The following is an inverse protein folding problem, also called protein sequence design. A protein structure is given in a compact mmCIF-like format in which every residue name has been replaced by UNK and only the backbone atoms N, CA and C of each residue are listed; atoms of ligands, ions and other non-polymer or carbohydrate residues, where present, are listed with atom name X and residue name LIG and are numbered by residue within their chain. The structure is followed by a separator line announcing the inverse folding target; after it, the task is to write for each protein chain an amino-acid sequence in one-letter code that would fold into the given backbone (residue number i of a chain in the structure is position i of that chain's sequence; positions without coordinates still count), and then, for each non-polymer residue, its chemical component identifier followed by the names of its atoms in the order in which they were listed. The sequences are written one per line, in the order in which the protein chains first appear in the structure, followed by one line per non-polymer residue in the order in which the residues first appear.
data_IF_729557519286
#
_entry.id   IF_729557519286
#
_cell.length_a   1.000
_cell.length_b   1.000
_cell.length_c   1.000
_cell.angle_alpha   90.00
_cell.angle_beta   90.00
_cell.angle_gamma   90.00
#
_symmetry.space_group_name_H-M   'P 1'
#
loop_
_entity.id
_entity.type
_entity.pdbx_description
1 polymer ?
#
# COMPACT_ATOMS: atom_id res chain seq x y z
N UNK A 1 2.29 -72.11 41.56
CA UNK A 1 1.42 -71.58 40.43
C UNK A 1 1.71 -70.08 40.33
N UNK A 2 2.52 -69.53 39.52
CA UNK A 2 2.86 -67.93 39.29
C UNK A 2 2.57 -68.07 37.99
N UNK A 3 1.31 -66.86 37.81
CA UNK A 3 0.55 -66.47 36.67
C UNK A 3 1.86 -65.16 36.00
N UNK A 4 2.16 -65.38 35.09
CA UNK A 4 2.92 -64.60 34.08
C UNK A 4 1.75 -63.92 33.25
N UNK A 5 1.14 -62.97 33.56
CA UNK A 5 0.80 -61.44 33.06
C UNK A 5 1.38 -61.14 31.50
N UNK A 6 1.18 -61.27 30.65
CA UNK A 6 1.71 -60.25 28.69
C UNK A 6 0.92 -59.22 28.98
N UNK A 7 2.07 -58.70 29.10
CA UNK A 7 1.54 -56.53 28.50
C UNK A 7 1.76 -57.02 27.06
N UNK A 8 0.94 -56.58 26.43
CA UNK A 8 0.75 -56.66 24.96
C UNK A 8 1.32 -54.97 24.79
N UNK A 9 2.04 -54.86 23.92
CA UNK A 9 2.59 -53.33 23.91
C UNK A 9 2.10 -52.94 22.20
N UNK A 10 0.69 -52.30 22.35
CA UNK A 10 -0.14 -51.96 21.28
C UNK A 10 0.96 -50.76 20.41
N UNK A 11 1.67 -51.26 19.41
CA UNK A 11 2.43 -49.80 19.19
C UNK A 11 1.69 -49.29 18.47
N UNK A 12 1.43 -48.07 18.11
CA UNK A 12 0.50 -47.18 16.88
C UNK A 12 1.42 -46.68 16.10
N UNK A 13 1.20 -47.19 15.09
CA UNK A 13 2.32 -46.47 14.17
C UNK A 13 1.80 -45.62 13.15
N UNK A 14 2.12 -44.15 13.75
CA UNK A 14 1.38 -42.85 12.99
C UNK A 14 2.26 -42.66 11.63
N UNK A 15 1.23 -43.32 10.18
CA UNK A 15 1.32 -43.20 8.92
C UNK A 15 1.30 -41.93 9.21
N UNK A 16 2.07 -41.45 8.72
CA UNK A 16 2.87 -40.02 8.18
C UNK A 16 2.44 -40.30 6.57
N UNK A 17 1.43 -39.51 6.61
CA UNK A 17 0.55 -39.60 5.14
C UNK A 17 1.75 -38.41 4.49
N UNK A 18 2.53 -38.94 3.64
CA UNK A 18 3.67 -37.80 2.65
C UNK A 18 2.08 -37.25 2.15
N UNK A 19 2.28 -36.33 1.93
CA UNK A 19 1.38 -35.24 1.00
C UNK A 19 2.71 -35.61 -0.32
N UNK A 20 1.94 -35.86 -1.73
CA UNK A 20 3.31 -35.20 -2.48
C UNK A 20 3.12 -34.09 -2.14
N UNK A 21 4.07 -33.01 -2.30
CA UNK A 21 4.72 -31.74 -2.61
C UNK A 21 4.55 -31.86 -4.24
N UNK A 22 3.33 -31.44 -4.65
CA UNK A 22 3.17 -30.96 -5.95
C UNK A 22 3.87 -30.00 -6.09
N UNK A 23 5.29 -30.16 -7.23
CA UNK A 23 6.41 -29.29 -6.98
C UNK A 23 5.54 -27.73 -8.17
N UNK A 24 5.48 -26.75 -7.15
CA UNK A 24 4.67 -25.04 -8.21
C UNK A 24 5.59 -25.74 -9.69
N UNK A 25 5.26 -25.32 -11.02
CA UNK A 25 5.90 -25.16 -12.19
C UNK A 25 6.10 -23.89 -12.62
N UNK A 26 5.31 -22.79 -11.53
CA UNK A 26 5.60 -21.29 -11.69
C UNK A 26 5.56 -21.01 -10.31
N UNK A 27 6.30 -19.66 -10.40
CA UNK A 27 6.40 -18.29 -9.58
C UNK A 27 6.19 -17.13 -9.95
N UNK A 28 5.95 -16.76 -9.25
CA UNK A 28 5.92 -15.25 -9.61
C UNK A 28 7.18 -14.35 -8.94
N UNK A 29 7.96 -13.56 -9.78
CA UNK A 29 8.98 -12.45 -9.34
C UNK A 29 8.54 -10.84 -9.66
N UNK A 30 8.84 -10.21 -8.63
CA UNK A 30 8.99 -8.83 -9.08
C UNK A 30 10.01 -7.64 -9.56
N UNK A 31 9.88 -7.26 -10.56
CA UNK A 31 10.90 -6.65 -10.97
C UNK A 31 12.52 -6.87 -10.61
N UNK A 32 12.68 -7.35 -9.59
CA UNK A 32 13.92 -7.21 -9.16
C UNK A 32 14.63 -8.36 -8.76
N UNK A 33 13.87 -9.74 -9.43
CA UNK A 33 13.59 -10.63 -9.41
C UNK A 33 13.48 -11.65 -8.00
N UNK A 34 13.25 -11.35 -7.60
CA UNK A 34 12.50 -11.94 -6.05
C UNK A 34 11.29 -12.19 -6.30
N UNK A 35 11.17 -13.56 -5.97
CA UNK A 35 9.78 -14.66 -5.24
C UNK A 35 9.13 -13.79 -4.37
N UNK A 36 8.02 -13.76 -4.96
CA UNK A 36 6.68 -12.85 -4.00
C UNK A 36 5.34 -13.86 -4.44
N UNK A 37 5.84 -15.15 -4.71
CA UNK A 37 4.18 -16.11 -4.85
C UNK A 37 4.09 -16.29 -3.17
N UNK A 38 2.84 -16.29 -3.44
CA UNK A 38 1.79 -16.40 -2.00
C UNK A 38 1.84 -14.65 -1.05
N UNK A 39 2.78 -14.19 -1.56
CA UNK A 39 2.55 -12.88 -0.84
C UNK A 39 1.09 -11.84 -0.86
N UNK A 40 1.21 -10.96 -0.32
CA UNK A 40 0.07 -9.68 -0.38
C UNK A 40 1.14 -8.33 -0.52
N UNK A 41 1.14 -7.53 -1.62
CA UNK A 41 1.96 -6.48 -2.02
C UNK A 41 1.10 -5.34 -1.53
N UNK A 42 1.17 -4.31 -0.81
CA UNK A 42 0.60 -3.05 -0.72
C UNK A 42 0.96 -1.85 -1.65
N UNK A 43 0.04 -1.37 -1.79
CA UNK A 43 0.30 -0.06 -2.84
C UNK A 43 -0.92 1.11 -2.16
N UNK A 44 -0.01 2.33 -1.99
CA UNK A 44 -0.65 3.26 -1.33
C UNK A 44 -1.10 4.36 -2.76
N UNK A 45 -2.57 4.72 -3.14
CA UNK A 45 -2.93 5.17 -4.63
C UNK A 45 -3.87 6.43 -3.53
N UNK A 46 -3.39 7.82 -4.34
CA UNK A 46 -4.23 8.80 -3.85
C UNK A 46 -5.85 8.25 -4.71
N UNK A 47 -6.67 9.27 -3.77
CA UNK A 47 -8.38 8.87 -4.61
C UNK A 47 -8.10 9.83 -6.08
N UNK A 48 -9.14 9.59 -6.73
CA UNK A 48 -8.90 9.42 -7.93
C UNK A 48 -7.27 9.06 -9.33
N UNK A 49 -6.86 8.76 -8.30
CA UNK A 49 -4.95 8.22 -8.63
C UNK A 49 -5.11 6.95 -9.55
N UNK A 50 -4.34 6.58 -9.95
CA UNK A 50 -3.97 4.92 -10.81
C UNK A 50 -2.64 4.43 -10.21
N UNK A 51 -2.66 3.61 -10.44
CA UNK A 51 -1.26 2.58 -9.79
C UNK A 51 -1.03 1.28 -11.15
N UNK A 52 0.20 1.46 -11.85
CA UNK A 52 0.46 0.30 -12.56
C UNK A 52 1.75 -0.56 -12.12
N UNK A 53 1.44 -1.21 -11.87
CA UNK A 53 2.70 -2.57 -11.67
C UNK A 53 2.78 -4.06 -12.37
N UNK A 54 4.17 -4.40 -12.76
CA UNK A 54 4.38 -5.62 -13.18
C UNK A 54 5.18 -6.37 -12.59
N UNK A 55 4.79 -7.78 -12.86
CA UNK A 55 5.22 -9.26 -12.25
C UNK A 55 5.51 -10.15 -13.34
N UNK A 56 6.94 -10.69 -13.33
CA UNK A 56 7.05 -11.95 -14.02
C UNK A 56 6.46 -13.39 -13.53
N UNK A 57 5.72 -13.99 -14.11
CA UNK A 57 5.35 -15.29 -14.08
C UNK A 57 6.61 -16.17 -14.62
N UNK A 58 7.70 -16.36 -13.89
CA UNK A 58 8.57 -17.62 -14.42
C UNK A 58 7.79 -19.02 -14.81
N UNK A 59 8.13 -19.98 -15.51
CA UNK A 59 8.25 -21.11 -15.62
C UNK A 59 9.11 -21.78 -15.13
N UNK A 60 9.61 -22.86 -14.25
CA UNK A 60 10.71 -23.82 -14.12
C UNK A 60 10.25 -24.93 -14.04
N UNK A 61 9.32 -25.57 -15.04
CA UNK A 61 9.59 -26.75 -14.77
C UNK A 61 9.64 -28.07 -15.53
N UNK A 62 10.91 -26.94 -16.25
CA UNK A 62 11.68 -27.73 -17.56
C UNK A 62 11.20 -27.97 -18.85
N UNK A 63 10.31 -27.71 -18.96
CA UNK A 63 9.00 -27.88 -19.89
C UNK A 63 8.02 -26.67 -19.99
N UNK A 64 7.36 -26.51 -21.51
CA UNK A 64 6.53 -25.38 -21.83
C UNK A 64 5.39 -26.14 -21.90
N UNK A 65 4.64 -25.16 -20.64
CA UNK A 65 3.24 -25.46 -20.28
C UNK A 65 2.11 -24.03 -20.54
N UNK A 66 1.10 -24.68 -20.84
CA UNK A 66 0.01 -23.63 -21.15
C UNK A 66 -0.76 -23.17 -19.52
N UNK A 67 -0.44 -21.96 -19.53
CA UNK A 67 -1.70 -21.71 -18.38
C UNK A 67 -2.58 -21.06 -18.93
N UNK A 68 -3.15 -20.22 -17.93
CA UNK A 68 -4.73 -19.18 -17.44
C UNK A 68 -4.21 -18.35 -16.14
N UNK A 69 -4.66 -17.17 -16.51
CA UNK A 69 -4.57 -15.97 -15.69
C UNK A 69 -6.11 -15.92 -15.39
N UNK A 70 -6.59 -16.27 -13.48
CA UNK A 70 -7.39 -15.23 -13.34
C UNK A 70 -7.37 -14.20 -12.05
N UNK A 71 -8.14 -13.41 -12.56
CA UNK A 71 -8.01 -12.33 -11.70
C UNK A 71 -9.04 -12.37 -10.68
N UNK A 72 -9.52 -12.13 -9.68
CA UNK A 72 -10.56 -12.18 -8.92
C UNK A 72 -10.45 -10.61 -7.65
N UNK A 73 -11.08 -9.70 -7.74
CA UNK A 73 -11.43 -8.45 -7.20
C UNK A 73 -12.47 -9.32 -5.87
N UNK A 74 -11.51 -9.75 -4.68
CA UNK A 74 -11.97 -10.31 -3.48
C UNK A 74 -12.70 -8.93 -2.55
N UNK A 75 -12.14 -8.06 -2.27
CA UNK A 75 -12.55 -6.83 -2.23
C UNK A 75 -12.65 -5.40 -3.14
N UNK A 76 -14.03 -4.92 -3.30
CA UNK A 76 -13.73 -3.99 -4.22
C UNK A 76 -14.27 -2.63 -3.50
N UNK A 77 -13.47 -1.47 -3.84
CA UNK A 77 -14.39 0.00 -3.74
C UNK A 77 -14.94 0.13 -3.99
N UNK A 78 -15.92 0.61 -4.28
CA UNK A 78 -17.58 0.88 -5.24
C UNK A 78 -16.78 1.81 -6.38
N UNK A 79 -16.10 2.50 -6.48
CA UNK A 79 -15.64 3.21 -7.87
C UNK A 79 -14.02 2.77 -8.60
N UNK A 80 -13.72 1.74 -7.46
CA UNK A 80 -12.48 1.26 -8.39
C UNK A 80 -13.10 0.43 -9.15
N UNK A 81 -11.72 0.50 -10.17
CA UNK A 81 -11.63 -0.48 -11.70
C UNK A 81 -10.28 -1.04 -11.37
N UNK A 82 -10.21 -2.26 -11.99
CA UNK A 82 -8.79 -3.26 -12.29
C UNK A 82 -9.11 -3.55 -13.21
N UNK A 83 -8.02 -3.79 -13.68
CA UNK A 83 -7.59 -4.40 -15.51
C UNK A 83 -5.91 -4.77 -15.51
N UNK A 84 -5.80 -6.00 -16.00
CA UNK A 84 -4.60 -6.39 -16.37
C UNK A 84 -4.29 -6.73 -17.88
N UNK A 85 -2.77 -6.92 -18.22
CA UNK A 85 -2.71 -7.61 -19.41
C UNK A 85 -1.76 -8.51 -19.72
N UNK A 86 -1.74 -9.29 -20.21
CA UNK A 86 0.15 -10.39 -20.34
C UNK A 86 0.77 -10.08 -21.37
N UNK A 87 1.54 -10.11 -21.20
CA UNK A 87 2.71 -10.09 -22.11
C UNK A 87 3.33 -11.27 -22.05
N UNK A 88 3.52 -12.18 -23.46
CA UNK A 88 3.93 -13.51 -23.42
C UNK A 88 5.67 -13.16 -23.98
N UNK A 89 6.00 -14.86 -23.39
CA UNK A 89 7.26 -14.83 -23.64
C UNK A 89 8.69 -13.40 -23.83
N UNK A 90 8.54 -12.45 -23.20
CA UNK A 90 9.13 -11.55 -22.76
C UNK A 90 10.16 -11.31 -22.97
N UNK A 91 10.92 -12.32 -22.61
CA UNK A 91 12.61 -12.40 -23.31
C UNK A 91 12.97 -12.84 -25.23
N UNK A 92 12.03 -13.48 -25.43
CA UNK A 92 12.01 -13.93 -26.82
C UNK A 92 11.66 -12.73 -27.92
N UNK A 93 11.56 -11.21 -27.28
CA UNK A 93 11.34 -9.88 -28.66
C UNK A 93 10.28 -10.32 -28.99
N UNK A 94 9.07 -11.13 -29.24
CA UNK A 94 8.04 -11.45 -29.70
C UNK A 94 6.85 -10.81 -28.16
N UNK A 95 6.99 -10.03 -27.70
CA UNK A 95 5.69 -9.20 -26.96
C UNK A 95 4.76 -9.41 -27.81
N UNK A 96 3.76 -10.10 -27.39
CA UNK A 96 2.82 -10.19 -27.86
C UNK A 96 1.55 -9.97 -27.12
N UNK A 97 1.39 -8.97 -26.66
CA UNK A 97 -0.08 -8.41 -25.28
C UNK A 97 -1.25 -8.54 -25.47
N UNK A 98 -1.72 -9.14 -24.25
CA UNK A 98 -3.07 -9.35 -24.21
C UNK A 98 -4.00 -8.60 -23.34
N UNK A 99 -4.15 -7.62 -23.52
CA UNK A 99 -5.04 -6.73 -22.56
C UNK A 99 -6.12 -6.73 -21.96
N UNK A 100 -6.70 -7.06 -20.82
CA UNK A 100 -8.39 -7.75 -20.48
C UNK A 100 -8.95 -6.40 -19.77
N UNK A 101 -10.19 -5.85 -20.16
CA UNK A 101 -10.97 -4.63 -19.55
C UNK A 101 -11.37 -5.34 -18.29
N UNK A 102 -11.88 -4.38 -17.40
CA UNK A 102 -12.11 -4.06 -15.61
C UNK A 102 -12.86 -5.73 -15.30
N UNK A 103 -14.07 -5.62 -16.40
CA UNK A 103 -14.85 -6.50 -16.38
C UNK A 103 -14.59 -8.24 -16.46
N UNK A 104 -13.23 -8.60 -17.05
CA UNK A 104 -12.68 -9.72 -17.34
C UNK A 104 -12.31 -10.33 -16.20
N UNK A 105 -12.63 -11.44 -16.17
CA UNK A 105 -11.99 -12.11 -14.77
C UNK A 105 -10.97 -13.61 -15.22
N UNK A 106 -10.40 -13.78 -16.59
CA UNK A 106 -10.08 -14.86 -16.90
C UNK A 106 -9.27 -14.29 -17.95
N UNK A 107 -8.05 -14.64 -18.29
CA UNK A 107 -7.20 -14.46 -19.66
C UNK A 107 -7.25 -15.38 -20.99
N UNK A 108 -7.22 -15.49 -21.84
CA UNK A 108 -7.03 -16.49 -22.96
C UNK A 108 -5.94 -17.87 -21.99
N UNK A 109 -5.84 -19.01 -23.07
CA UNK A 109 -4.48 -19.69 -22.66
C UNK A 109 -3.15 -18.95 -23.94
N UNK A 110 -2.32 -19.27 -23.05
CA UNK A 110 -0.95 -18.56 -23.50
C UNK A 110 -0.23 -19.68 -23.23
N UNK A 111 1.20 -19.92 -23.41
CA UNK A 111 1.94 -21.11 -23.47
C UNK A 111 3.54 -20.35 -22.96
N UNK A 112 4.12 -20.82 -22.10
CA UNK A 112 5.28 -20.53 -20.95
C UNK A 112 6.19 -21.34 -21.73
N UNK A 113 7.15 -20.89 -22.22
CA UNK A 113 8.55 -22.03 -22.56
C UNK A 113 9.37 -22.47 -21.43
N UNK A 114 10.11 -23.37 -20.96
CA UNK A 114 10.80 -23.78 -19.80
C UNK A 114 12.07 -22.54 -19.64
N UNK A 115 11.98 -22.01 -18.47
CA UNK A 115 12.47 -21.14 -17.80
C UNK A 115 12.45 -19.57 -18.99
N UNK A 116 11.46 -19.75 -19.41
CA UNK A 116 11.01 -18.03 -19.90
C UNK A 116 9.87 -17.68 -18.70
N UNK A 117 9.13 -16.32 -19.31
CA UNK A 117 8.37 -15.75 -18.15
C UNK A 117 7.43 -15.11 -19.24
N UNK A 118 6.48 -14.77 -18.45
CA UNK A 118 5.32 -14.10 -18.83
C UNK A 118 5.06 -12.61 -18.19
N UNK A 119 5.22 -11.64 -18.48
CA UNK A 119 5.00 -10.27 -17.64
C UNK A 119 3.26 -10.29 -17.38
N UNK A 120 3.15 -10.09 -16.38
CA UNK A 120 1.93 -9.74 -15.66
C UNK A 120 1.77 -8.03 -15.09
N UNK A 121 1.05 -7.04 -16.31
CA UNK A 121 0.50 -5.69 -16.31
C UNK A 121 -0.20 -6.05 -15.04
N UNK A 122 -0.51 -5.33 -14.23
CA UNK A 122 -1.76 -5.07 -13.04
C UNK A 122 -1.67 -3.71 -12.54
N UNK A 123 -3.37 -3.11 -13.62
CA UNK A 123 -3.57 -2.03 -13.99
C UNK A 123 -4.82 -1.84 -12.17
N UNK A 124 -4.99 -0.33 -11.69
CA UNK A 124 -5.70 -0.34 -10.80
C UNK A 124 -5.96 1.30 -10.75
N UNK A 125 -7.36 1.84 -10.82
CA UNK A 125 -8.27 3.29 -10.87
C UNK A 125 -8.63 3.33 -9.49
N UNK A 126 -8.63 4.06 -8.43
CA UNK A 126 -8.88 4.20 -7.50
C UNK A 126 -10.64 4.54 -7.39
N UNK A 127 -10.84 5.90 -8.96
CA UNK A 127 -12.03 6.16 -8.40
C UNK A 127 -12.40 7.15 -7.09
N UNK A 128 -13.21 8.01 -6.79
CA UNK A 128 -13.18 9.12 -5.88
C UNK A 128 -13.74 8.22 -4.76
N UNK A 129 -14.19 7.16 -4.62
CA UNK A 129 -14.55 6.35 -3.41
C UNK A 129 -12.63 5.94 -2.69
N UNK A 130 -12.57 6.11 -0.89
CA UNK A 130 -11.73 5.83 -0.51
C UNK A 130 -12.46 4.38 0.22
N UNK A 131 -11.02 3.83 0.48
CA UNK A 131 -10.67 2.15 0.86
C UNK A 131 -10.29 1.50 0.41
N UNK A 132 -10.13 0.23 0.68
CA UNK A 132 -9.00 -0.99 0.56
C UNK A 132 -9.95 -1.59 -0.78
N UNK A 133 -8.79 -1.91 -1.84
CA UNK A 133 -9.30 -2.98 -2.89
C UNK A 133 -8.10 -4.19 -3.07
N UNK A 134 -8.39 -5.06 -3.18
CA UNK A 134 -7.66 -6.28 -3.08
C UNK A 134 -8.05 -7.49 -4.08
N UNK A 135 -6.96 -7.90 -5.21
CA UNK A 135 -6.87 -8.49 -5.91
C UNK A 135 -6.19 -9.21 -6.02
N UNK A 136 -6.85 -10.67 -6.45
CA UNK A 136 -5.93 -11.63 -6.54
C UNK A 136 -5.83 -12.50 -8.15
N UNK A 137 -4.32 -12.12 -8.47
CA UNK A 137 -4.03 -13.01 -9.53
C UNK A 137 -3.63 -14.17 -9.38
N UNK A 138 -4.04 -14.79 -10.10
CA UNK A 138 -3.74 -16.59 -10.20
C UNK A 138 -3.32 -17.22 -11.57
N UNK A 139 -2.01 -17.76 -11.62
CA UNK A 139 -2.06 -18.41 -12.54
C UNK A 139 -2.08 -19.88 -12.33
N UNK A 140 -2.70 -20.99 -13.40
CA UNK A 140 -2.58 -21.88 -13.03
C UNK A 140 -2.32 -22.93 -14.67
N UNK A 141 -1.94 -24.14 -14.54
CA UNK A 141 -1.33 -24.90 -15.52
C UNK A 141 -3.21 -25.24 -16.03
N UNK A 142 -3.28 -25.12 -17.16
CA UNK A 142 -4.75 -25.74 -18.00
C UNK A 142 -4.76 -27.41 -17.43
N UNK A 143 -3.99 -27.94 -18.11
CA UNK A 143 -3.55 -29.44 -17.74
C UNK A 143 -3.77 -29.88 -16.12
N UNK A 144 -3.23 -29.20 -15.05
CA UNK A 144 -3.10 -29.70 -13.97
C UNK A 144 -3.25 -27.87 -13.07
N UNK A 145 -5.19 -28.12 -12.95
CA UNK A 145 -5.51 -27.05 -11.90
C UNK A 145 -5.07 -26.60 -10.72
N UNK A 146 -4.56 -27.35 -9.99
CA UNK A 146 -3.99 -27.58 -8.67
C UNK A 146 -2.49 -26.48 -8.96
N UNK A 147 -1.77 -26.92 -10.14
CA UNK A 147 -0.75 -26.73 -10.35
C UNK A 147 -0.86 -25.04 -10.12
N UNK A 148 -0.94 -24.15 -9.10
CA UNK A 148 -0.82 -22.64 -9.11
C UNK A 148 0.12 -22.19 -8.88
N UNK A 149 0.43 -20.41 -9.10
CA UNK A 149 1.20 -19.31 -8.50
C UNK A 149 -0.29 -18.36 -8.27
N UNK A 150 0.36 -17.89 -7.34
CA UNK A 150 -0.81 -17.12 -6.58
C UNK A 150 -0.33 -15.68 -6.29
N UNK A 151 -0.58 -14.64 -6.28
CA UNK A 151 -0.51 -13.10 -6.14
C UNK A 151 -1.70 -12.37 -5.85
N UNK A 152 -1.11 -11.42 -4.68
CA UNK A 152 -2.00 -10.81 -4.04
C UNK A 152 -1.44 -9.32 -3.79
N UNK A 153 -2.68 -8.23 -4.57
CA UNK A 153 -2.11 -6.79 -4.73
C UNK A 153 -3.25 -6.27 -3.69
N UNK A 154 -3.04 -5.57 -2.86
CA UNK A 154 -3.88 -4.47 -2.05
C UNK A 154 -3.74 -3.01 -2.37
N UNK A 155 -4.66 -2.55 -3.09
CA UNK A 155 -4.65 -1.05 -2.76
C UNK A 155 -5.29 -0.52 -1.69
N UNK A 156 -4.21 0.36 -1.34
CA UNK A 156 -5.02 1.53 -0.16
C UNK A 156 -5.51 2.76 -0.80
N UNK A 157 -6.31 2.73 -1.40
CA UNK A 157 -7.34 3.97 -2.00
C UNK A 157 -7.42 5.23 -0.38
N UNK A 158 -6.23 5.91 0.03
CA UNK A 158 -6.20 6.75 0.91
C UNK A 158 -6.85 8.06 0.66
N UNK A 159 -8.23 8.48 1.15
CA UNK A 159 -8.05 9.87 0.89
C UNK A 159 -6.29 10.26 1.08
N UNK A 160 -5.62 10.97 -0.40
CA UNK A 160 -4.73 11.78 -0.36
C UNK A 160 -5.05 12.84 0.87
N UNK A 161 -4.15 12.20 1.83
CA UNK A 161 -4.19 12.89 3.15
C UNK A 161 -5.21 13.94 2.94
N UNK A 162 -6.28 14.42 3.84
CA UNK A 162 -7.43 15.39 3.35
C UNK A 162 -6.42 16.65 2.73
N UNK A 163 -6.77 16.35 1.24
CA UNK A 163 -6.47 17.60 0.68
C UNK A 163 -7.28 18.71 1.09
N UNK A 164 -6.75 18.83 2.50
CA UNK A 164 -7.43 20.10 2.88
C UNK A 164 -7.37 20.88 2.08
N UNK A 165 -8.54 21.68 1.35
CA UNK A 165 -8.14 22.66 0.85
C UNK A 165 -7.79 23.91 1.52
N UNK A 166 -6.46 23.92 2.27
CA UNK A 166 -6.43 24.73 3.32
C UNK A 166 -6.57 25.96 2.64
N UNK A 167 -7.00 26.83 2.75
CA UNK A 167 -6.96 28.04 1.65
C UNK A 167 -6.11 28.79 2.94
N UNK A 168 -5.04 27.99 3.40
CA UNK A 168 -4.08 28.10 4.80
C UNK A 168 -2.67 28.19 4.32
N UNK A 169 -1.15 28.85 4.50
CA UNK A 169 -0.16 28.34 4.86
C UNK A 169 0.46 29.10 5.85
N UNK A 170 1.07 27.87 6.52
CA UNK A 170 2.02 28.34 7.53
C UNK A 170 3.94 28.50 7.45
N UNK A 171 4.51 29.59 7.58
CA UNK A 171 5.72 29.65 7.26
C UNK A 171 6.85 28.75 8.59
N UNK A 172 8.17 28.79 8.26
CA UNK A 172 8.63 28.03 9.12
C UNK A 172 9.06 28.71 10.61
N UNK A 173 8.82 28.53 11.59
CA UNK A 173 9.31 29.19 12.67
C UNK A 173 10.73 29.70 13.10
N UNK A 174 11.18 30.76 13.27
CA UNK A 174 12.58 31.38 13.60
C UNK A 174 12.55 32.06 14.10
N UNK A 175 13.63 32.15 15.14
CA UNK A 175 14.96 31.17 15.55
C UNK A 175 13.58 30.05 15.70
N UNK A 176 14.49 29.02 15.37
CA UNK A 176 14.47 27.36 15.69
C UNK A 176 15.22 26.70 15.84
N UNK A 177 16.09 25.87 17.38
CA UNK A 177 15.37 26.46 18.34
C UNK A 177 15.18 28.02 18.78
N UNK A 178 14.44 28.60 19.33
CA UNK A 178 13.77 29.40 20.47
C UNK A 178 14.75 29.52 21.66
N UNK A 179 14.74 30.73 21.72
CA UNK A 179 14.96 31.64 23.55
C UNK A 179 13.84 32.38 24.39
N UNK A 180 14.20 33.61 23.56
CA UNK A 180 12.83 33.90 24.00
C UNK A 180 11.54 34.59 23.15
N UNK A 181 11.88 34.37 21.80
CA UNK A 181 10.80 34.18 21.14
C UNK A 181 10.81 33.75 19.40
N UNK A 182 9.78 33.85 18.89
CA UNK A 182 9.60 33.09 17.35
C UNK A 182 8.44 34.26 16.24
N UNK A 183 9.10 33.98 15.43
CA UNK A 183 8.70 34.46 14.01
C UNK A 183 8.17 33.33 13.02
N UNK A 184 6.80 33.78 12.84
CA UNK A 184 6.64 32.74 11.84
C UNK A 184 5.00 33.66 10.82
N UNK A 185 5.22 33.16 9.44
CA UNK A 185 4.60 34.08 8.73
C UNK A 185 3.37 33.14 7.92
N UNK A 186 2.37 33.79 7.73
CA UNK A 186 1.01 33.10 7.37
C UNK A 186 0.34 33.56 6.44
N UNK A 187 -0.09 32.94 5.57
CA UNK A 187 -0.96 32.93 4.26
C UNK A 187 -2.04 32.21 3.86
N UNK A 188 -3.51 32.95 3.95
CA UNK A 188 -4.59 32.82 3.41
C UNK A 188 -4.97 33.16 2.08
N UNK A 189 -5.52 31.78 1.31
CA UNK A 189 -5.17 32.16 -0.38
C UNK A 189 -6.76 32.88 -0.37
N UNK A 190 -7.71 33.22 0.42
CA UNK A 190 -9.21 33.60 0.20
C UNK A 190 -9.08 35.09 1.38
N UNK A 191 -9.94 35.42 1.35
CA UNK A 191 -10.39 35.94 2.89
C UNK A 191 -10.81 35.09 3.96
N UNK A 192 -9.78 34.52 4.50
CA UNK A 192 -10.13 33.78 5.47
C UNK A 192 -9.76 34.15 7.02
N UNK A 193 -10.30 33.83 7.80
CA UNK A 193 -10.20 33.76 9.14
C UNK A 193 -10.07 32.31 10.28
N UNK A 194 -8.38 32.24 11.07
CA UNK A 194 -7.84 30.83 11.55
C UNK A 194 -7.55 31.56 12.89
N UNK A 195 -6.69 30.88 13.50
CA UNK A 195 -6.65 30.56 14.37
C UNK A 195 -4.85 29.45 14.42
N UNK A 196 -4.31 30.11 15.39
CA UNK A 196 -2.95 30.12 15.61
C UNK A 196 -3.23 29.53 17.24
N UNK A 197 -2.64 28.04 17.30
CA UNK A 197 -2.22 27.51 18.82
C UNK A 197 -1.16 27.11 18.86
N UNK A 198 -0.86 26.88 19.61
CA UNK A 198 1.15 26.16 20.32
C UNK A 198 0.49 25.51 21.58
N UNK A 199 0.35 23.98 21.54
CA UNK A 199 -0.25 23.04 22.24
C UNK A 199 1.85 22.40 22.85
N UNK A 200 1.96 22.27 24.36
CA UNK A 200 2.90 21.13 23.97
C UNK A 200 3.29 19.36 23.96
N UNK A 201 3.84 18.24 24.04
CA UNK A 201 3.65 17.60 23.18
C UNK A 201 2.59 16.65 24.53
N UNK A 202 1.75 16.93 25.61
CA UNK A 202 0.91 16.59 26.15
C UNK A 202 -0.62 16.94 26.12
N UNK A 203 -0.97 18.22 24.64
CA UNK A 203 -1.96 18.56 24.58
C UNK A 203 -2.23 20.09 24.92
N UNK A 204 -1.65 20.58 26.06
CA UNK A 204 -1.85 21.36 26.56
C UNK A 204 -1.81 22.72 26.13
N UNK A 205 -2.46 23.04 25.74
CA UNK A 205 -2.59 25.22 25.16
C UNK A 205 -1.69 25.83 26.05
N UNK A 206 -0.39 26.33 25.08
CA UNK A 206 0.05 27.33 25.75
C UNK A 206 0.23 28.47 25.04
N UNK A 207 -0.11 28.92 23.85
CA UNK A 207 -0.48 30.28 23.23
C UNK A 207 -2.24 30.15 22.34
N UNK A 208 -2.37 30.55 21.85
CA UNK A 208 -3.53 31.23 20.85
C UNK A 208 -3.57 32.42 20.60
N UNK A 209 -3.90 32.86 19.17
CA UNK A 209 -4.13 33.63 18.68
C UNK A 209 -5.33 33.73 17.53
N UNK A 210 -5.91 34.70 17.27
CA UNK A 210 -6.58 34.42 15.75
C UNK A 210 -5.95 35.38 14.41
N UNK A 211 -6.35 34.96 13.82
CA UNK A 211 -5.35 35.69 12.21
C UNK A 211 -6.34 35.91 11.60
N UNK A 212 -6.49 37.34 11.20
CA UNK A 212 -7.86 37.95 10.17
C UNK A 212 -7.02 38.33 9.51
N UNK A 213 -6.05 38.46 8.52
CA UNK A 213 -5.67 39.33 7.54
C UNK A 213 -4.86 38.36 6.63
N UNK A 214 -5.33 38.27 5.22
CA UNK A 214 -4.92 37.36 4.52
C UNK A 214 -3.64 36.86 4.54
N UNK A 215 -2.58 38.12 4.80
CA UNK A 215 -1.35 37.29 5.24
C UNK A 215 -0.70 37.71 6.30
N UNK A 216 0.68 37.86 6.84
CA UNK A 216 1.15 38.20 7.91
C UNK A 216 2.36 37.76 8.73
N UNK A 217 3.00 38.24 9.68
CA UNK A 217 3.62 38.14 10.30
C UNK A 217 3.33 37.75 12.08
N UNK A 218 3.60 36.44 12.68
CA UNK A 218 3.28 36.61 14.33
C UNK A 218 4.53 37.03 14.83
N UNK A 219 4.43 36.90 15.99
CA UNK A 219 5.50 37.13 17.22
C UNK A 219 5.52 36.58 18.08
N UNK A 220 5.67 35.63 18.68
CA UNK A 220 5.03 34.79 19.60
C UNK A 220 6.57 34.63 20.72
N UNK A 221 6.33 35.07 22.00
CA UNK A 221 6.88 34.65 23.18
C UNK A 221 6.76 33.69 23.75
N UNK A 222 8.29 33.10 23.97
CA UNK A 222 8.51 31.67 24.15
C UNK A 222 9.28 31.58 25.44
N UNK A 223 9.77 32.63 25.86
CA UNK A 223 10.63 33.37 27.17
C UNK A 223 10.30 32.59 28.49
N UNK A 224 9.07 32.40 28.37
CA UNK A 224 8.13 31.80 30.06
C UNK A 224 7.59 30.75 29.44
N UNK A 225 8.16 29.64 28.39
CA UNK A 225 7.33 28.48 28.16
C UNK A 225 9.06 27.50 28.76
N UNK A 226 8.99 26.47 29.02
CA UNK A 226 9.68 25.01 29.61
C UNK A 226 10.36 24.57 28.60
N UNK A 227 11.43 24.55 28.44
CA UNK A 227 12.43 23.85 27.57
C UNK A 227 11.36 22.31 26.89
N UNK A 228 11.71 22.53 25.95
CA UNK A 228 10.87 21.25 25.11
C UNK A 228 10.39 21.55 23.51
N UNK A 229 9.88 20.72 23.07
CA UNK A 229 9.19 20.59 21.42
C UNK A 229 7.53 21.07 21.64
N UNK A 230 7.43 21.84 21.16
CA UNK A 230 5.53 22.50 20.86
C UNK A 230 5.36 22.02 19.60
N UNK A 231 4.56 21.93 19.34
CA UNK A 231 3.42 21.92 18.47
C UNK A 231 2.69 23.32 17.51
N UNK A 232 3.30 24.06 16.54
CA UNK A 232 2.52 25.45 16.32
C UNK A 232 1.39 24.92 14.98
N UNK A 233 0.27 24.73 15.23
CA UNK A 233 -0.96 24.67 14.35
C UNK A 233 -1.29 26.04 14.00
N UNK A 234 -1.84 25.90 12.62
CA UNK A 234 -2.71 26.87 11.85
C UNK A 234 -3.99 26.35 11.60
N UNK A 235 -5.37 26.54 12.08
CA UNK A 235 -6.42 26.36 11.77
C UNK A 235 -7.28 27.37 10.72
N UNK A 236 -8.17 26.91 9.63
CA UNK A 236 -9.18 27.88 9.12
C UNK A 236 -10.40 26.95 9.41
N UNK A 237 -11.42 27.78 8.54
CA UNK A 237 -12.49 27.20 9.15
C UNK A 237 -13.09 25.90 8.75
N UNK A 238 -11.99 25.11 7.71
CA UNK A 238 -12.28 23.69 7.58
C UNK A 238 -11.44 22.71 8.23
N UNK A 239 -10.72 23.15 9.38
CA UNK A 239 -9.67 22.93 10.33
C UNK A 239 -8.29 22.80 10.39
N UNK A 240 -7.51 22.35 10.71
CA UNK A 240 -5.65 22.55 10.75
C UNK A 240 -5.36 22.27 9.33
N UNK A 241 -4.89 23.65 9.09
CA UNK A 241 -4.33 23.92 7.53
C UNK A 241 -2.98 23.44 7.80
N UNK A 242 -1.90 23.81 8.71
CA UNK A 242 -0.59 23.47 8.64
C UNK A 242 -0.06 23.37 10.03
N UNK A 243 1.15 22.80 10.03
CA UNK A 243 1.46 22.24 11.45
C UNK A 243 3.19 22.71 11.19
N UNK A 244 3.21 23.06 12.87
CA UNK A 244 5.33 23.09 12.75
C UNK A 244 5.99 23.07 13.71
N UNK A 245 6.97 22.36 13.82
CA UNK A 245 7.39 21.84 15.36
C UNK A 245 8.59 22.92 15.66
N UNK A 246 7.87 23.80 17.09
CA UNK A 246 8.81 24.42 17.82
C UNK A 246 10.10 24.14 18.48
N UNK A 247 10.80 23.82 18.94
CA UNK A 247 11.89 23.39 20.26
C UNK A 247 12.47 25.00 20.80
N UNK A 248 11.76 24.81 22.22
CA UNK A 248 12.28 25.58 23.13
C UNK A 248 13.76 25.53 23.77
N UNK A 249 14.47 26.17 23.88
CA UNK A 249 15.60 25.89 24.48
C UNK A 249 16.34 26.61 26.02
#
# INVERSE_FOLDING_TARGET
MKNKIFKAALVLGSAFLLQPAFAQSSHFEDPNGNDVTGDTIDYWVPANGSHQCDFNQVNTSGTSITYKVQKTNTVITSTATTWFCVYHNADAGDMQSQCYIPSTTMSANFVTDSAEYNMLLCDYAAGSAFGITIVRYKFFNINNPNDTAVLWLRYNATPTGVAESHNATLGEPYPNPATDNIAVSYNFTNDSKGTVMVTDLTGKTVYTQQVAAQNGMLYIETSSWAKGVYMLSLTDENGIAARRKIVVQ
#
